data_IF_870044450961
#
_entry.id   IF_870044450961
#
_cell.length_a   1.000
_cell.length_b   1.000
_cell.length_c   1.000
_cell.angle_alpha   90.00
_cell.angle_beta   90.00
_cell.angle_gamma   90.00
#
_symmetry.space_group_name_H-M   'P 1'
#
loop_
_entity.id
_entity.type
_entity.pdbx_description
1 polymer ?
#
# COMPACT_ATOMS: atom_id res chain seq x y z
N UNK A 1 -20.58 -2.30 -16.38
CA UNK A 1 -20.36 -0.75 -15.13
C UNK A 1 -20.15 -1.17 -14.22
N UNK A 2 -18.57 -0.53 -13.75
CA UNK A 2 -18.65 -0.87 -12.22
C UNK A 2 -19.30 0.16 -11.33
N UNK A 3 -19.85 -0.56 -10.55
CA UNK A 3 -20.51 0.12 -9.42
C UNK A 3 -19.66 0.67 -8.54
N UNK A 4 -20.19 2.14 -8.93
CA UNK A 4 -19.28 3.30 -7.95
C UNK A 4 -19.24 3.02 -6.04
N UNK A 5 -18.51 2.48 -5.89
CA UNK A 5 -18.66 2.17 -4.89
C UNK A 5 -18.41 3.50 -3.49
N UNK A 6 -19.31 4.23 -3.13
CA UNK A 6 -19.14 5.36 -2.05
C UNK A 6 -17.91 4.78 -1.15
N UNK A 7 -16.96 5.94 -1.28
CA UNK A 7 -15.88 6.41 -0.52
C UNK A 7 -16.20 5.99 1.18
N UNK A 8 -17.43 6.88 1.73
CA UNK A 8 -18.39 6.22 2.81
C UNK A 8 -18.71 5.32 3.43
N UNK A 9 -19.18 4.27 2.63
CA UNK A 9 -19.78 2.88 2.86
C UNK A 9 -18.18 2.13 2.92
N UNK A 10 -17.45 2.11 1.76
CA UNK A 10 -15.85 1.43 2.04
C UNK A 10 -15.15 2.03 3.33
N UNK A 11 -14.77 3.41 3.81
CA UNK A 11 -14.61 3.39 5.54
C UNK A 11 -15.54 2.86 6.43
N UNK A 12 -16.82 3.41 6.29
CA UNK A 12 -18.01 2.46 7.48
C UNK A 12 -17.79 1.07 7.36
N UNK A 13 -17.90 0.37 6.15
CA UNK A 13 -17.63 -1.81 6.00
C UNK A 13 -16.73 -1.79 6.82
N UNK A 14 -15.47 -1.46 6.05
CA UNK A 14 -14.06 -2.03 6.33
C UNK A 14 -13.44 -0.95 8.33
N UNK A 15 -14.72 -0.12 8.28
CA UNK A 15 -13.84 0.24 9.84
C UNK A 15 -12.28 0.92 9.74
N UNK A 16 -12.45 2.08 8.37
CA UNK A 16 -10.59 2.56 8.05
C UNK A 16 -10.65 4.13 8.97
N UNK A 17 -9.85 3.91 9.11
CA UNK A 17 -9.29 5.66 9.72
C UNK A 17 -8.27 6.05 9.57
N UNK A 18 -8.25 7.45 9.67
CA UNK A 18 -7.50 7.91 8.86
C UNK A 18 -5.74 8.14 8.87
N UNK A 19 -5.16 7.64 7.85
CA UNK A 19 -3.55 7.36 8.08
C UNK A 19 -2.62 8.72 7.87
N UNK A 20 -1.41 8.54 8.96
CA UNK A 20 -0.71 9.75 9.29
C UNK A 20 0.14 10.51 7.82
N UNK A 21 0.16 8.96 6.73
CA UNK A 21 0.79 9.61 5.27
C UNK A 21 -0.29 9.80 4.14
N UNK A 22 -1.25 10.20 4.83
CA UNK A 22 -2.59 10.54 3.82
C UNK A 22 -3.53 9.17 3.52
N UNK A 23 -4.93 9.37 2.97
CA UNK A 23 -5.81 8.20 2.75
C UNK A 23 -6.61 7.65 4.03
N UNK A 24 -7.19 6.42 4.41
CA UNK A 24 -7.91 5.49 5.34
C UNK A 24 -7.26 4.36 5.49
N UNK A 25 -7.34 3.93 6.55
CA UNK A 25 -6.76 2.44 6.73
C UNK A 25 -6.98 1.88 7.80
N UNK A 26 -6.82 0.15 7.80
CA UNK A 26 -6.93 -0.71 8.74
C UNK A 26 -6.68 -1.26 8.80
N UNK A 27 -5.36 -1.98 10.66
CA UNK A 27 -5.23 -3.41 10.15
C UNK A 27 -6.01 -4.09 10.43
N UNK A 28 -5.69 -5.42 8.91
CA UNK A 28 -6.68 -6.69 9.31
C UNK A 28 -5.88 -7.74 9.96
N UNK A 29 -4.38 -7.76 9.87
CA UNK A 29 -3.64 -8.76 10.58
C UNK A 29 -2.34 -8.62 11.01
N UNK A 30 -2.19 -9.32 11.95
CA UNK A 30 -0.92 -9.03 12.59
C UNK A 30 -0.93 -11.10 13.45
N UNK A 31 0.90 -11.22 12.92
CA UNK A 31 0.89 -12.23 13.20
C UNK A 31 1.42 -12.83 14.80
N UNK A 32 0.91 -13.45 15.20
CA UNK A 32 1.31 -13.62 16.55
C UNK A 32 2.83 -14.21 16.29
N UNK A 33 3.47 -15.28 15.33
CA UNK A 33 5.20 -15.31 15.42
C UNK A 33 5.66 -13.74 15.69
N UNK A 34 6.87 -14.07 16.23
CA UNK A 34 7.28 -12.82 16.37
C UNK A 34 8.81 -13.29 15.79
N UNK A 35 9.40 -12.42 15.27
CA UNK A 35 10.75 -12.84 14.29
C UNK A 35 11.96 -11.65 14.59
N UNK A 36 12.84 -11.94 14.99
CA UNK A 36 14.27 -11.43 14.90
C UNK A 36 14.87 -11.39 13.65
N UNK A 37 15.12 -10.43 12.98
CA UNK A 37 16.25 -9.70 11.78
C UNK A 37 17.07 -10.14 12.41
N UNK A 38 18.47 -10.39 11.50
CA UNK A 38 19.66 -10.75 11.61
C UNK A 38 20.44 -9.37 11.75
N UNK A 39 20.98 -9.16 12.99
CA UNK A 39 21.74 -7.78 13.22
C UNK A 39 20.63 -6.94 13.84
N UNK A 40 19.21 -7.39 13.71
CA UNK A 40 18.18 -6.13 14.41
C UNK A 40 18.44 -6.79 16.27
N UNK A 41 18.54 -5.71 17.07
CA UNK A 41 18.30 -5.88 18.53
C UNK A 41 16.72 -6.61 18.83
N UNK A 42 15.41 -5.94 17.94
CA UNK A 42 14.49 -5.86 18.87
C UNK A 42 13.66 -7.40 17.95
N UNK A 43 12.52 -8.09 18.07
CA UNK A 43 11.97 -8.90 17.30
C UNK A 43 10.37 -7.74 16.41
N UNK A 44 9.86 -8.28 15.51
CA UNK A 44 8.57 -7.62 15.14
C UNK A 44 7.54 -8.88 14.77
N UNK A 45 7.02 -8.46 14.35
CA UNK A 45 5.63 -9.35 14.10
C UNK A 45 6.09 -10.08 12.87
N UNK A 46 5.47 -11.61 12.35
CA UNK A 46 6.49 -12.34 11.40
C UNK A 46 6.01 -11.44 9.82
N UNK A 47 4.26 -10.91 10.51
CA UNK A 47 3.54 -10.42 8.78
C UNK A 47 2.80 -9.33 9.47
N UNK A 48 2.64 -8.42 9.25
CA UNK A 48 1.28 -7.67 9.08
C UNK A 48 0.41 -7.30 7.82
N UNK A 49 -0.80 -7.09 7.52
CA UNK A 49 -1.67 -6.68 6.36
C UNK A 49 -2.35 -5.85 6.77
N UNK A 50 -2.52 -4.97 5.99
CA UNK A 50 -3.92 -3.38 6.05
C UNK A 50 -4.84 -3.63 4.99
N UNK A 51 -6.04 -2.85 5.15
CA UNK A 51 -6.40 -2.00 4.11
C UNK A 51 -6.17 -0.98 4.08
N UNK A 52 -6.20 -0.28 2.38
CA UNK A 52 -5.32 1.19 2.71
C UNK A 52 -6.73 1.95 1.11
N UNK A 53 -7.07 2.85 1.20
CA UNK A 53 -7.51 3.56 0.77
C UNK A 53 -7.61 4.80 0.44
N UNK A 54 -6.71 5.19 -0.73
CA UNK A 54 -6.87 6.62 -1.19
C UNK A 54 -8.20 7.37 -2.24
N UNK A 55 -8.73 8.50 -1.27
CA UNK A 55 -9.65 9.07 -2.46
C UNK A 55 -9.62 10.28 -2.05
N UNK A 56 -10.34 11.37 -3.07
CA UNK A 56 -10.60 12.66 -2.90
C UNK A 56 -9.24 13.51 -3.29
N UNK A 57 -8.66 13.34 -4.03
CA UNK A 57 -7.05 13.82 -4.41
C UNK A 57 -5.72 13.51 -2.81
N UNK A 58 -6.34 12.38 -2.20
CA UNK A 58 -5.34 12.35 -1.38
C UNK A 58 -4.52 11.33 -1.87
N UNK A 59 -2.80 11.62 -1.41
CA UNK A 59 -1.76 10.81 -1.69
C UNK A 59 -1.50 10.01 -0.20
N UNK A 60 -0.49 9.17 -0.31
CA UNK A 60 0.49 8.28 0.49
C UNK A 60 1.83 9.52 0.39
N UNK A 61 2.18 10.15 1.34
CA UNK A 61 3.47 11.21 1.08
C UNK A 61 4.40 10.38 1.46
N UNK A 62 5.84 10.47 0.66
CA UNK A 62 6.88 10.27 0.70
C UNK A 62 7.28 9.30 1.70
N UNK A 63 7.82 8.09 2.05
CA UNK A 63 8.39 7.32 3.59
C UNK A 63 9.08 6.44 2.64
N UNK A 64 9.28 5.07 3.64
CA UNK A 64 10.61 4.49 3.73
C UNK A 64 10.53 3.40 5.20
N UNK A 65 10.41 2.17 4.48
CA UNK A 65 10.13 1.14 5.96
C UNK A 65 11.61 0.41 5.50
N UNK A 66 11.47 -0.91 6.48
CA UNK A 66 12.63 -1.32 6.56
C UNK A 66 12.09 -3.22 6.35
N UNK A 67 11.01 -3.21 5.79
CA UNK A 67 10.57 -4.62 5.25
C UNK A 67 10.06 -4.06 3.57
N UNK A 68 10.48 -5.13 2.88
CA UNK A 68 9.50 -5.12 1.70
C UNK A 68 8.16 -4.86 1.86
N UNK A 69 7.74 -4.15 1.61
CA UNK A 69 5.94 -4.30 1.09
C UNK A 69 5.49 -4.45 -0.04
N UNK A 70 4.26 -5.22 0.12
CA UNK A 70 3.50 -6.07 -0.93
C UNK A 70 2.20 -5.27 -0.91
N UNK A 71 1.97 -4.57 -2.26
CA UNK A 71 0.48 -4.05 -2.24
C UNK A 71 -0.09 -5.01 -3.45
N UNK A 72 -1.72 -5.02 -2.91
CA UNK A 72 -2.61 -5.77 -3.54
C UNK A 72 -3.47 -4.52 -4.06
N UNK A 73 -4.02 -4.70 -5.41
CA UNK A 73 -5.04 -3.79 -5.90
C UNK A 73 -6.46 -4.88 -5.49
N UNK A 74 -7.42 -3.78 -5.10
CA UNK A 74 -8.93 -4.44 -4.98
C UNK A 74 -9.99 -3.63 -5.45
N UNK A 75 -9.83 -2.42 -5.43
CA UNK A 75 -10.95 -1.86 -6.19
C UNK A 75 -10.72 -0.39 -6.54
N UNK A 76 -11.54 0.23 -7.56
CA UNK A 76 -10.96 1.85 -7.65
C UNK A 76 -10.42 2.16 -8.98
N UNK A 77 -10.27 3.38 -8.99
CA UNK A 77 -9.26 4.10 -10.32
C UNK A 77 -7.93 3.27 -9.87
N UNK A 78 -6.92 3.27 -11.14
CA UNK A 78 -5.87 2.88 -10.97
C UNK A 78 -4.52 4.00 -10.39
N UNK A 79 -3.94 3.10 -9.29
CA UNK A 79 -3.13 3.87 -8.41
C UNK A 79 -1.50 3.93 -8.80
N UNK A 80 -1.03 4.93 -8.94
CA UNK A 80 0.54 4.82 -9.22
C UNK A 80 0.81 4.75 -7.44
N UNK A 81 1.95 4.08 -7.62
CA UNK A 81 3.06 4.04 -6.20
C UNK A 81 4.53 4.31 -7.31
N UNK A 82 4.61 5.21 -6.72
CA UNK A 82 6.23 5.78 -7.22
C UNK A 82 7.54 5.35 -6.28
N UNK A 83 8.62 4.83 -6.66
CA UNK A 83 9.59 4.46 -5.96
C UNK A 83 10.51 5.15 -6.59
N UNK A 84 11.42 5.48 -5.70
CA UNK A 84 12.84 6.32 -6.12
C UNK A 84 13.86 5.30 -5.94
N UNK A 85 14.70 4.80 -6.81
CA UNK A 85 15.67 3.90 -6.95
C UNK A 85 17.36 4.23 -6.35
N UNK A 86 18.11 3.49 -6.17
CA UNK A 86 19.14 3.82 -5.61
C UNK A 86 20.55 4.74 -6.85
N UNK A 87 19.83 4.40 -8.02
CA UNK A 87 20.97 5.26 -8.70
C UNK A 87 20.00 6.53 -9.31
N UNK A 88 18.89 6.52 -8.25
CA UNK A 88 17.99 8.04 -8.24
C UNK A 88 17.16 8.42 -9.28
N UNK A 89 16.80 6.81 -10.15
CA UNK A 89 15.74 6.62 -10.87
C UNK A 89 14.56 6.70 -10.56
N UNK A 90 13.22 6.80 -11.04
CA UNK A 90 12.05 6.80 -10.53
C UNK A 90 11.14 5.42 -11.55
N UNK A 91 10.83 4.72 -10.61
CA UNK A 91 10.00 3.52 -10.76
C UNK A 91 8.68 3.64 -10.58
N UNK A 92 7.58 3.46 -11.69
CA UNK A 92 6.25 3.83 -11.10
C UNK A 92 5.78 2.66 -11.57
N UNK A 93 5.19 1.97 -10.05
CA UNK A 93 4.14 0.40 -10.56
C UNK A 93 2.52 0.75 -10.69
N UNK A 94 1.88 0.59 -11.36
CA UNK A 94 0.64 0.95 -11.62
C UNK A 94 -0.26 0.20 -11.17
N UNK A 95 -1.00 0.45 -10.14
CA UNK A 95 -1.49 -0.66 -9.85
C UNK A 95 -3.20 -0.49 -9.99
N UNK A 96 -3.60 -1.68 -10.45
CA UNK A 96 -5.24 -1.35 -11.34
C UNK A 96 -5.66 -3.12 -11.77
N UNK A 97 -6.80 -2.98 -12.35
CA UNK A 97 -7.48 -4.24 -12.71
C UNK A 97 -6.77 -4.15 -13.94
N UNK A 98 -5.29 -5.30 -14.10
CA UNK A 98 -4.82 -5.50 -15.38
C UNK A 98 -5.43 -6.35 -16.30
N UNK A 99 -6.71 -7.10 -16.18
CA UNK A 99 -7.96 -7.37 -17.01
C UNK A 99 -8.34 -6.44 -17.84
N UNK A 100 -8.58 -5.66 -17.67
CA UNK A 100 -9.61 -4.02 -18.21
C UNK A 100 -8.24 -3.25 -18.89
N UNK A 101 -7.65 -2.68 -17.72
CA UNK A 101 -5.94 -1.96 -18.34
C UNK A 101 -4.93 -2.82 -18.22
N UNK A 102 -4.18 -3.26 -19.93
CA UNK A 102 -3.01 -4.10 -20.16
C UNK A 102 -1.66 -3.22 -19.29
N UNK A 103 -1.42 -1.87 -19.12
CA UNK A 103 -0.71 -1.27 -18.31
C UNK A 103 -0.82 -1.22 -17.13
N UNK A 104 -1.53 -1.94 -16.00
CA UNK A 104 -1.33 -2.33 -15.09
C UNK A 104 -1.38 -3.81 -14.57
N UNK A 105 -0.95 -3.76 -13.05
CA UNK A 105 -0.77 -4.73 -12.72
C UNK A 105 -1.74 -4.97 -11.27
N UNK A 106 -1.97 -6.23 -10.47
CA UNK A 106 -3.13 -6.02 -9.41
C UNK A 106 -2.14 -6.34 -8.09
N UNK A 107 -0.55 -6.75 -8.16
CA UNK A 107 0.78 -6.58 -7.46
C UNK A 107 1.54 -5.98 -7.70
N UNK A 108 2.35 -5.27 -6.74
CA UNK A 108 3.89 -4.87 -6.76
C UNK A 108 4.39 -4.85 -5.14
N UNK A 109 5.93 -4.34 -5.37
CA UNK A 109 6.44 -4.51 -4.43
C UNK A 109 7.81 -3.75 -4.08
N UNK A 110 7.63 -2.95 -3.20
CA UNK A 110 8.28 -2.17 -2.75
C UNK A 110 9.94 -3.03 -1.64
N UNK A 111 10.38 -2.54 -2.77
CA UNK A 111 11.80 -3.30 -1.55
C UNK A 111 12.37 -2.68 0.00
N UNK A 112 12.64 -2.90 0.58
CA UNK A 112 12.97 -2.43 1.93
C UNK A 112 13.84 -1.25 1.70
N UNK A 113 13.96 -0.48 2.41
CA UNK A 113 14.69 0.91 2.33
C UNK A 113 14.40 1.33 1.22
N UNK A 114 13.50 1.16 0.67
CA UNK A 114 13.33 2.47 -0.56
C UNK A 114 12.42 3.47 -0.36
N UNK A 115 12.84 5.15 -0.89
CA UNK A 115 11.81 5.73 -0.76
C UNK A 115 10.38 5.77 -1.40
N UNK A 116 9.11 5.80 -0.82
CA UNK A 116 8.11 5.98 -1.87
C UNK A 116 6.97 6.32 -1.43
N UNK A 117 5.95 6.78 -2.65
CA UNK A 117 5.00 7.60 -2.27
C UNK A 117 3.74 6.80 -3.50
N UNK A 118 2.42 7.11 -3.16
CA UNK A 118 1.29 6.73 -3.69
C UNK A 118 -0.21 8.19 -4.28
N UNK A 119 -0.29 7.78 -5.26
CA UNK A 119 -1.17 8.92 -5.81
C UNK A 119 -2.43 8.27 -6.92
#
# INVERSE_FOLDING_TARGET
MARHIARDELIRRFDLQPHPEGGFFRETYRSADAIRREGSADSRSASTAIYYLLCDGAHSAWHRIQSDEVWHFYAGDPLNVYVLEDDGSLTVHRLGNAIEDAGCVFQAVVASGRWFAAQ
#
